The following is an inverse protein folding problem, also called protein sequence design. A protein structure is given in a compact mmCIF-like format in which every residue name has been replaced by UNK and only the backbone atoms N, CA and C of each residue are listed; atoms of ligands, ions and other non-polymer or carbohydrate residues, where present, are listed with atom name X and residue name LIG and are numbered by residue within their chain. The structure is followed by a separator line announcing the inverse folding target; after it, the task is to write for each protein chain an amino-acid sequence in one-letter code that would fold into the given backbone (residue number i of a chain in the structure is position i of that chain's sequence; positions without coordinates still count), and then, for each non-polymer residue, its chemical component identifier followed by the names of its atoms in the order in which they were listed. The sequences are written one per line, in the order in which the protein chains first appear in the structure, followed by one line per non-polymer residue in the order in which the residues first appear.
data_IF_417127530778
#
_entry.id   IF_417127530778
#
_cell.length_a   1.000
_cell.length_b   1.000
_cell.length_c   1.000
_cell.angle_alpha   90.00
_cell.angle_beta   90.00
_cell.angle_gamma   90.00
#
_symmetry.space_group_name_H-M   'P 1'
#
loop_
_entity.id
_entity.type
_entity.pdbx_description
1 polymer ?
#
# COMPACT_ATOMS: atom_id res chain seq x y z
N UNK A 1 -1.37 11.17 -20.05
CA UNK A 1 -2.13 11.25 -18.37
C UNK A 1 -1.06 11.34 -17.29
N UNK A 2 -2.54 12.39 -16.62
CA UNK A 2 -1.22 13.32 -15.55
C UNK A 2 -0.92 12.38 -14.25
N UNK A 3 0.02 12.31 -13.73
CA UNK A 3 -0.07 11.22 -12.84
C UNK A 3 -0.81 11.67 -11.56
N UNK A 4 -0.39 13.13 -11.34
CA UNK A 4 -1.92 13.33 -10.24
C UNK A 4 -3.32 13.07 -10.36
N UNK A 5 -3.63 12.98 -11.61
CA UNK A 5 -4.81 12.35 -12.36
C UNK A 5 -4.98 11.03 -11.57
N UNK A 6 -3.52 9.91 -11.60
CA UNK A 6 -3.76 8.81 -11.24
C UNK A 6 -3.84 8.57 -9.98
N UNK A 7 -2.78 9.31 -9.02
CA UNK A 7 -3.06 9.44 -7.73
C UNK A 7 -4.54 9.76 -7.12
N UNK A 8 -4.33 10.86 -7.52
CA UNK A 8 -5.93 11.25 -7.28
C UNK A 8 -7.19 10.74 -7.30
N UNK A 9 -7.36 9.28 -8.79
CA UNK A 9 -7.91 9.04 -8.93
C UNK A 9 -8.23 7.85 -7.98
N UNK A 10 -6.60 6.89 -7.77
CA UNK A 10 -6.70 5.92 -6.81
C UNK A 10 -7.07 5.99 -5.08
N UNK A 11 -6.83 7.58 -4.72
CA UNK A 11 -6.93 8.02 -3.53
C UNK A 11 -8.59 7.85 -2.98
N UNK A 12 -9.40 8.60 -4.32
CA UNK A 12 -11.65 8.59 -4.23
C UNK A 12 -11.71 7.72 -3.94
N UNK A 13 -10.81 6.03 -5.11
CA UNK A 13 -11.29 5.37 -5.08
C UNK A 13 -10.95 4.03 -3.92
N UNK A 14 -10.30 4.52 -2.73
CA UNK A 14 -9.93 4.09 -1.66
C UNK A 14 -10.76 4.33 -0.77
N UNK A 15 -10.82 5.78 -0.69
CA UNK A 15 -12.13 6.32 0.40
C UNK A 15 -13.36 5.61 0.17
N UNK A 16 -14.15 5.66 -1.56
CA UNK A 16 -14.79 4.63 -1.91
C UNK A 16 -15.24 3.17 -1.37
N UNK A 17 -14.12 2.62 -1.63
CA UNK A 17 -14.03 1.41 -1.07
C UNK A 17 -13.96 1.10 0.91
N UNK A 18 -13.65 2.22 1.63
CA UNK A 18 -13.48 2.24 2.70
C UNK A 18 -15.16 2.55 3.08
N UNK A 19 -16.00 3.51 2.34
CA UNK A 19 -16.83 4.07 2.80
C UNK A 19 -17.73 2.71 2.44
N UNK A 20 -18.07 1.97 1.34
CA UNK A 20 -18.29 0.84 0.98
C UNK A 20 -18.37 -0.41 1.90
N UNK A 21 -16.85 -0.66 2.31
CA UNK A 21 -16.77 -1.39 3.11
C UNK A 21 -17.71 -1.14 4.66
N UNK A 22 -17.17 0.36 5.18
CA UNK A 22 -17.96 0.37 6.33
C UNK A 22 -19.54 0.39 6.33
N UNK A 23 -19.98 0.80 4.90
CA UNK A 23 -21.75 0.46 4.71
C UNK A 23 -22.04 -1.08 4.67
N UNK A 24 -21.22 -1.50 4.07
CA UNK A 24 -21.94 -3.48 4.72
C UNK A 24 -21.55 -3.89 5.87
N UNK A 25 -20.44 -3.53 6.38
CA UNK A 25 -20.09 -4.36 7.71
C UNK A 25 -21.57 -3.24 8.45
N UNK A 26 -21.66 -2.67 8.66
CA UNK A 26 -22.53 -1.27 9.21
C UNK A 26 -21.26 -0.79 10.47
N UNK A 27 -19.74 -0.89 10.50
CA UNK A 27 -18.94 -0.37 11.24
C UNK A 27 -17.98 0.59 10.07
N UNK A 28 -17.42 1.47 10.80
CA UNK A 28 -16.76 2.15 9.89
C UNK A 28 -15.45 1.68 9.74
N UNK A 29 -14.27 1.77 8.14
CA UNK A 29 -13.43 1.54 7.76
C UNK A 29 -12.53 2.65 7.94
N UNK A 30 -12.09 3.14 8.89
CA UNK A 30 -11.41 4.50 8.28
C UNK A 30 -9.97 4.34 7.99
N UNK A 31 -9.76 4.60 6.99
CA UNK A 31 -8.52 4.97 6.63
C UNK A 31 -7.11 5.13 7.42
N UNK A 32 -6.51 4.08 7.61
CA UNK A 32 -4.99 4.09 8.15
C UNK A 32 -5.53 3.89 9.78
N UNK A 33 -6.36 3.79 10.18
CA UNK A 33 -6.71 3.69 11.23
C UNK A 33 -7.42 2.54 11.91
N UNK A 34 -8.29 1.76 10.89
CA UNK A 34 -8.75 0.62 11.24
C UNK A 34 -8.11 -0.31 10.78
N UNK A 35 -7.97 -1.70 10.82
CA UNK A 35 -6.99 -2.78 10.05
C UNK A 35 -7.74 -2.64 8.72
N UNK A 36 -9.23 -2.43 8.36
CA UNK A 36 -9.83 -2.50 7.18
C UNK A 36 -9.86 -1.20 6.33
N UNK A 37 -9.51 -0.29 7.07
CA UNK A 37 -9.10 0.82 6.14
C UNK A 37 -7.70 1.36 6.19
N UNK A 38 -6.87 0.68 6.92
CA UNK A 38 -5.23 0.46 6.70
C UNK A 38 -4.98 -0.56 5.74
N UNK A 39 -6.27 -1.77 5.26
CA UNK A 39 -5.85 -2.75 4.46
C UNK A 39 -5.86 -1.38 3.03
N UNK A 40 -6.95 -1.14 2.64
CA UNK A 40 -7.59 -0.59 1.84
C UNK A 40 -6.31 0.56 1.30
N UNK A 41 -6.10 1.43 2.32
CA UNK A 41 -5.37 1.81 2.13
C UNK A 41 -4.25 2.11 1.62
N UNK A 42 -3.45 0.53 1.87
CA UNK A 42 -2.45 0.07 1.36
C UNK A 42 -2.54 -1.00 0.06
N UNK A 43 -3.32 -0.88 -0.27
CA UNK A 43 -3.52 -1.91 -1.30
C UNK A 43 -3.87 -0.80 -2.59
N UNK A 44 -5.23 -0.18 -2.50
CA UNK A 44 -5.46 0.59 -3.37
C UNK A 44 -4.65 2.45 -3.16
N UNK A 45 -5.00 2.54 -2.49
CA UNK A 45 -3.57 3.92 -2.30
C UNK A 45 -2.91 4.56 -2.39
N UNK A 46 -2.00 3.09 -1.82
CA UNK A 46 -0.57 2.97 -2.04
C UNK A 46 -0.13 2.21 -3.11
N UNK A 47 -0.46 1.13 -2.96
CA UNK A 47 0.02 0.05 -4.06
C UNK A 47 -0.68 -0.10 -5.56
N UNK A 48 -1.81 0.57 -5.92
CA UNK A 48 -2.20 0.61 -7.20
C UNK A 48 -1.78 1.91 -7.92
N UNK A 49 -1.79 2.94 -7.18
CA UNK A 49 -1.23 4.36 -7.99
C UNK A 49 0.40 3.90 -8.31
N UNK A 50 1.03 3.39 -7.34
CA UNK A 50 2.52 2.76 -7.90
C UNK A 50 2.82 1.58 -8.52
N UNK A 51 1.58 1.05 -9.13
CA UNK A 51 1.78 -0.26 -10.08
C UNK A 51 1.71 0.16 -11.38
N UNK A 52 0.69 1.30 -11.50
CA UNK A 52 0.17 1.90 -12.27
C UNK A 52 1.25 2.89 -13.54
N UNK A 53 2.15 3.61 -12.25
CA UNK A 53 3.24 4.37 -12.60
C UNK A 53 4.28 3.44 -12.53
N UNK A 54 4.43 2.34 -12.46
CA UNK A 54 5.71 1.38 -13.27
C UNK A 54 4.88 0.78 -14.31
N UNK A 55 4.24 0.81 -14.62
CA UNK A 55 3.98 0.23 -15.98
C UNK A 55 3.72 1.53 -16.76
N UNK A 56 3.77 2.44 -17.10
CA UNK A 56 4.49 3.58 -17.39
C UNK A 56 6.29 3.59 -17.93
N UNK A 57 6.81 3.98 -16.37
CA UNK A 57 7.79 4.51 -15.93
C UNK A 57 8.95 3.33 -16.94
N UNK A 58 8.50 1.93 -16.55
CA UNK A 58 9.39 0.97 -16.55
C UNK A 58 9.81 0.95 -15.36
N UNK A 59 9.50 1.48 -14.22
CA UNK A 59 10.52 1.43 -13.08
C UNK A 59 10.34 0.36 -12.00
N UNK A 60 11.48 -0.69 -11.85
CA UNK A 60 11.14 -1.86 -10.80
C UNK A 60 10.98 -1.44 -9.09
N UNK A 61 11.24 -0.32 -8.95
CA UNK A 61 11.51 0.40 -7.11
C UNK A 61 9.90 0.30 -7.79
N UNK A 62 9.33 1.11 -7.93
CA UNK A 62 7.56 1.69 -7.94
C UNK A 62 7.11 0.13 -8.42
N UNK A 63 7.73 -0.63 -8.97
CA UNK A 63 7.13 -2.16 -8.85
C UNK A 63 6.91 -3.00 -7.47
N UNK A 64 8.15 -3.11 -6.49
CA UNK A 64 8.67 -3.10 -5.37
C UNK A 64 7.61 -2.43 -4.54
N UNK A 65 7.74 -1.30 -4.34
CA UNK A 65 6.63 -0.86 -3.77
C UNK A 65 5.29 -0.47 -4.02
N UNK A 66 4.90 -1.26 -5.08
CA UNK A 66 3.55 -1.75 -5.44
C UNK A 66 3.11 -3.14 -4.59
N UNK A 67 3.82 -4.01 -5.31
CA UNK A 67 3.88 -5.67 -4.53
C UNK A 67 3.80 -5.49 -2.73
N UNK A 68 4.95 -4.75 -2.16
CA UNK A 68 4.92 -4.51 -1.26
C UNK A 68 3.45 -3.51 -0.18
N UNK A 69 3.10 -2.70 -0.38
CA UNK A 69 1.84 -2.35 -0.30
C UNK A 69 0.91 -3.20 -0.18
N UNK A 70 0.55 -3.87 -1.37
CA UNK A 70 -0.18 -5.11 -1.53
C UNK A 70 -0.18 -6.07 -0.62
N UNK A 71 1.20 -6.62 -0.75
CA UNK A 71 1.13 -7.65 0.57
C UNK A 71 0.85 -7.16 2.35
N UNK A 72 1.57 -6.11 2.37
CA UNK A 72 1.36 -5.44 3.81
C UNK A 72 -0.27 -5.30 3.75
N UNK A 73 -0.71 -4.87 2.93
CA UNK A 73 -2.36 -4.33 2.91
C UNK A 73 -3.49 -6.06 3.19
N UNK A 74 -2.90 -7.17 2.23
CA UNK A 74 -2.93 -7.95 2.79
C UNK A 74 -3.08 -8.69 4.52
N UNK A 75 -1.63 -8.60 4.80
CA UNK A 75 -1.09 -9.02 6.09
C UNK A 75 -1.95 -8.70 7.20
N UNK A 76 -2.39 -6.87 6.93
CA UNK A 76 -3.08 -5.95 7.93
C UNK A 76 -4.57 -6.97 7.48
N UNK A 77 -4.71 -7.09 6.79
CA UNK A 77 -6.40 -7.48 6.56
C UNK A 77 -6.78 -8.79 7.34
N UNK A 78 -5.42 -9.59 6.69
CA UNK A 78 -6.00 -11.44 8.04
C UNK A 78 -5.80 -11.15 9.24
N UNK A 79 -4.74 -10.35 9.65
CA UNK A 79 -4.22 -9.85 10.62
C UNK A 79 -5.47 -9.25 11.73
N UNK A 80 -6.09 -8.43 11.30
CA UNK A 80 -7.86 -8.11 11.78
C UNK A 80 -8.43 -8.69 11.69
N UNK A 81 -8.68 -9.55 10.61
CA UNK A 81 -9.93 -10.89 10.87
C UNK A 81 -9.33 -11.75 11.71
N UNK A 82 -8.21 -12.07 11.87
CA UNK A 82 -7.80 -13.51 12.93
C UNK A 82 -7.37 -12.98 14.62
N UNK A 83 -7.69 -11.92 14.52
CA UNK A 83 -7.68 -10.89 16.22
C UNK A 83 -9.15 -10.91 16.43
N UNK A 84 -10.25 -10.60 15.13
CA UNK A 84 -11.39 -10.57 15.28
C UNK A 84 -12.05 -8.91 15.68
N UNK A 85 -10.96 -7.92 14.94
CA UNK A 85 -10.94 -6.37 15.64
C UNK A 85 -10.90 -5.92 14.24
N UNK A 86 -11.26 -6.19 13.12
CA UNK A 86 -10.96 -5.56 11.74
C UNK A 86 -11.16 -4.10 11.51
N UNK A 87 -12.51 -3.93 12.55
CA UNK A 87 -12.77 -2.29 12.51
C UNK A 87 -12.63 -1.43 13.84
N UNK A 88 -11.39 -1.93 14.76
CA UNK A 88 -11.54 -1.60 16.05
C UNK A 88 -10.09 -0.38 15.53
N UNK A 89 -10.21 0.13 15.92
CA UNK A 89 -8.88 1.40 15.92
C UNK A 89 -7.26 0.43 16.48
N UNK A 90 -7.03 0.23 15.32
CA UNK A 90 -5.72 -0.16 15.44
C UNK A 90 -4.61 0.39 15.16
N UNK A 91 -4.20 0.35 16.76
CA UNK A 91 -2.53 1.18 17.18
C UNK A 91 -1.60 0.68 15.81
N UNK A 92 -1.71 -0.55 15.51
CA UNK A 92 -0.70 -0.74 14.02
C UNK A 92 -0.76 0.20 12.99
N UNK A 93 -1.65 0.88 12.97
CA UNK A 93 -2.58 1.13 11.28
C UNK A 93 -0.88 2.74 11.12
N UNK A 94 -0.75 3.40 11.92
CA UNK A 94 0.02 4.32 10.91
C UNK A 94 1.31 3.83 11.05
N UNK A 95 1.97 2.93 12.40
CA UNK A 95 3.31 2.09 12.35
C UNK A 95 3.53 1.26 11.06
N UNK A 96 2.31 0.62 10.80
CA UNK A 96 2.67 -0.56 9.63
C UNK A 96 2.49 0.12 7.79
N UNK A 97 1.90 1.59 8.29
CA UNK A 97 1.83 2.30 7.17
C UNK A 97 3.80 2.78 6.54
N UNK A 98 4.30 3.64 7.85
CA UNK A 98 5.69 4.10 7.91
C UNK A 98 6.22 2.89 7.85
N UNK A 99 6.15 1.60 8.36
CA UNK A 99 6.77 0.50 8.10
C UNK A 99 6.66 -0.09 6.35
N UNK A 100 6.09 -0.02 5.89
CA UNK A 100 5.82 -0.40 4.73
C UNK A 100 6.88 0.64 3.49
N UNK A 101 6.88 2.03 3.90
CA UNK A 101 7.10 2.67 3.12
C UNK A 101 8.94 3.12 4.00
N UNK A 102 9.19 2.54 4.67
CA UNK A 102 10.62 2.55 4.99
C UNK A 102 11.14 1.51 4.55
N UNK A 103 10.94 0.01 4.67
CA UNK A 103 11.16 -1.17 4.13
C UNK A 103 11.39 -1.23 2.44
N UNK A 104 9.87 -0.42 1.95
CA UNK A 104 10.06 0.09 0.31
C UNK A 104 10.94 0.33 -0.28
N UNK A 105 11.28 1.36 0.18
CA UNK A 105 12.90 2.68 0.15
C UNK A 105 13.78 1.58 0.73
N UNK A 106 14.27 0.47 1.66
CA UNK A 106 15.18 -0.22 1.92
C UNK A 106 15.03 -1.02 0.97
N UNK A 107 14.48 -1.86 0.45
CA UNK A 107 14.36 -2.94 -0.52
C UNK A 107 14.67 -1.98 -1.96
N UNK A 108 14.04 -0.62 -2.39
CA UNK A 108 14.55 -0.14 -3.60
C UNK A 108 16.15 0.20 -3.28
N UNK A 109 16.33 1.11 -2.12
CA UNK A 109 18.01 0.98 -2.45
C UNK A 109 19.41 0.01 -2.63
N UNK A 110 18.59 -1.17 -1.90
CA UNK A 110 19.40 -2.17 -2.05
C UNK A 110 19.59 -2.89 -3.45
N UNK A 111 18.04 -2.83 -3.89
CA UNK A 111 18.07 -2.95 -5.47
C UNK A 111 18.83 -2.61 -6.28
N UNK A 112 18.88 -1.29 -6.03
CA UNK A 112 19.99 0.07 -6.86
C UNK A 112 21.42 -0.51 -6.72
N UNK A 113 21.91 -0.76 -5.55
CA UNK A 113 23.46 -1.22 -5.41
C UNK A 113 23.44 -2.72 -6.16
N UNK A 114 22.82 -3.57 -6.10
CA UNK A 114 22.84 -4.73 -6.48
C UNK A 114 23.24 -4.71 -7.57
N UNK A 115 22.07 -3.91 -8.52
CA UNK A 115 22.05 -3.73 -9.77
C UNK A 115 23.18 -2.74 -10.17
N UNK A 116 24.07 -1.59 -9.48
CA UNK A 116 25.07 -0.87 -9.78
C UNK A 116 26.28 -2.15 -9.79
N UNK A 117 26.34 -2.69 -8.76
CA UNK A 117 27.32 -3.82 -8.62
C UNK A 117 27.70 -4.54 -9.58
N UNK A 118 26.36 -5.10 -10.33
CA UNK A 118 26.69 -6.31 -11.61
C UNK A 118 26.84 -5.21 -12.97
N UNK A 119 26.72 -3.64 -13.22
CA UNK A 119 27.06 -3.39 -14.08
C UNK A 119 29.01 -2.91 -13.89
N UNK A 120 29.10 -2.68 -12.77
CA UNK A 120 30.78 -2.25 -12.34
C UNK A 120 31.59 -3.78 -13.27
N UNK A 121 31.11 -4.65 -13.04
CA UNK A 121 31.82 -6.13 -13.32
C UNK A 121 32.20 -6.64 -14.84
N UNK A 122 31.02 -5.61 -15.86
CA UNK A 122 31.36 -6.21 -16.33
C UNK A 122 32.23 -5.41 -17.54
#
# INVERSE_FOLDING_TARGET
MNDALVVGGCFVLALSLAGLTGFLTASPAILGVTAAGTAIYLAVGVGLPQYLLSRRSGSSIQLGLAALGVVAGVGVAVAGVAIGSPHDESSIGLVAILSVVVLGNLIGAGLREFRTGYRSAS
#
